data_IF_633108011294
#
_entry.id   IF_633108011294
#
_cell.length_a   1.000
_cell.length_b   1.000
_cell.length_c   1.000
_cell.angle_alpha   90.00
_cell.angle_beta   90.00
_cell.angle_gamma   90.00
#
_symmetry.space_group_name_H-M   'P 1'
#
loop_
_entity.id
_entity.type
_entity.pdbx_description
1 polymer ?
#
# COMPACT_ATOMS: atom_id res chain seq x y z
N UNK A 1 17.27 -57.54 -3.86
CA UNK A 1 18.37 -56.49 -4.86
C UNK A 1 17.66 -56.00 -6.02
N UNK A 2 16.38 -55.63 -6.04
CA UNK A 2 16.01 -54.86 -7.28
C UNK A 2 14.74 -53.98 -6.96
N UNK A 3 15.25 -52.89 -5.92
CA UNK A 3 14.13 -52.26 -5.43
C UNK A 3 14.69 -50.70 -5.13
N UNK A 4 16.52 -50.74 -5.75
CA UNK A 4 16.93 -49.29 -5.21
C UNK A 4 17.05 -48.38 -6.48
N UNK A 5 16.75 -49.25 -7.91
CA UNK A 5 17.09 -48.30 -8.95
C UNK A 5 15.93 -47.30 -9.90
N UNK A 6 14.59 -46.46 -8.30
CA UNK A 6 13.46 -46.20 -9.21
C UNK A 6 13.82 -44.74 -8.95
N UNK A 7 14.59 -44.29 -7.75
CA UNK A 7 14.74 -43.21 -7.39
C UNK A 7 15.69 -41.93 -7.98
N UNK A 8 16.08 -41.97 -9.18
CA UNK A 8 17.04 -40.96 -9.87
C UNK A 8 16.53 -41.12 -10.90
N UNK A 9 15.51 -39.83 -10.89
CA UNK A 9 14.82 -39.97 -12.39
C UNK A 9 14.06 -38.23 -12.15
N UNK A 10 13.93 -37.24 -11.01
CA UNK A 10 13.67 -36.12 -10.57
C UNK A 10 14.43 -35.22 -10.26
N UNK A 11 15.01 -34.99 -10.83
CA UNK A 11 16.27 -33.89 -11.05
C UNK A 11 16.69 -33.61 -12.36
N UNK A 12 15.97 -32.75 -13.13
CA UNK A 12 17.12 -31.86 -14.07
C UNK A 12 15.63 -31.12 -14.75
N UNK A 13 15.35 -29.65 -14.33
CA UNK A 13 14.68 -28.68 -15.35
C UNK A 13 14.86 -27.51 -14.56
N UNK A 14 16.05 -27.07 -14.30
CA UNK A 14 16.35 -25.68 -13.97
C UNK A 14 16.94 -25.35 -15.34
N UNK A 15 16.13 -24.48 -16.56
CA UNK A 15 15.82 -24.25 -17.55
C UNK A 15 16.33 -22.30 -17.13
N UNK A 16 18.19 -22.44 -17.15
CA UNK A 16 18.41 -21.07 -17.42
C UNK A 16 18.42 -21.20 -18.63
N UNK A 17 17.99 -19.88 -18.94
CA UNK A 17 18.03 -19.13 -20.45
C UNK A 17 18.78 -17.71 -20.29
N UNK A 18 20.26 -18.16 -20.49
CA UNK A 18 20.80 -16.91 -20.61
C UNK A 18 21.49 -16.86 -21.93
N UNK A 19 21.23 -16.28 -23.04
CA UNK A 19 21.78 -15.39 -24.05
C UNK A 19 21.32 -14.06 -24.95
N UNK A 20 21.30 -13.12 -24.62
CA UNK A 20 21.95 -12.05 -25.85
C UNK A 20 21.18 -11.39 -26.24
N UNK A 21 20.32 -10.49 -26.26
CA UNK A 21 20.65 -9.00 -27.35
C UNK A 21 20.42 -9.28 -28.56
N UNK A 22 19.35 -8.62 -28.82
CA UNK A 22 18.67 -8.15 -29.98
C UNK A 22 17.73 -7.27 -29.48
N UNK A 23 18.67 -6.13 -29.68
CA UNK A 23 17.97 -4.23 -29.53
C UNK A 23 16.52 -3.98 -30.77
N UNK A 24 15.68 -4.81 -30.09
CA UNK A 24 14.64 -4.11 -30.50
C UNK A 24 13.70 -2.96 -29.74
N UNK A 25 13.49 -1.88 -30.29
CA UNK A 25 13.74 -0.26 -29.61
C UNK A 25 11.76 -0.59 -29.48
N UNK A 26 11.15 -1.43 -28.83
CA UNK A 26 9.89 -1.87 -28.47
C UNK A 26 9.77 -0.04 -27.66
N UNK A 27 9.06 0.65 -28.17
CA UNK A 27 8.29 2.08 -27.99
C UNK A 27 7.62 1.31 -26.77
N UNK A 28 7.28 1.13 -25.40
CA UNK A 28 6.42 0.90 -25.46
C UNK A 28 4.70 1.70 -25.26
N UNK A 29 4.20 1.24 -26.34
CA UNK A 29 2.81 1.40 -26.48
C UNK A 29 2.32 0.98 -25.69
N UNK A 30 2.47 1.14 -24.16
CA UNK A 30 0.96 0.85 -23.36
C UNK A 30 0.01 2.01 -23.71
N UNK A 31 -0.39 1.73 -24.42
CA UNK A 31 -1.75 1.75 -24.26
C UNK A 31 -2.61 1.49 -23.30
N UNK A 32 -2.50 1.81 -21.73
CA UNK A 32 -2.79 1.06 -20.70
C UNK A 32 -4.68 1.27 -21.14
N UNK A 33 -5.18 -0.10 -21.35
CA UNK A 33 -6.58 0.33 -20.93
C UNK A 33 -6.74 0.50 -19.16
N UNK A 34 -6.46 1.38 -18.68
CA UNK A 34 -6.84 1.76 -17.29
C UNK A 34 -8.28 1.19 -16.54
N UNK A 35 -7.87 -0.02 -16.48
CA UNK A 35 -8.96 -1.17 -15.59
C UNK A 35 -8.89 0.08 -13.97
N UNK A 36 -9.93 0.25 -13.66
CA UNK A 36 -10.62 0.84 -12.44
C UNK A 36 -10.09 0.09 -11.54
N UNK A 37 -9.03 1.04 -10.65
CA UNK A 37 -8.21 0.34 -9.47
C UNK A 37 -9.45 0.38 -8.08
N UNK A 38 -9.61 -0.75 -7.58
CA UNK A 38 -10.20 -1.16 -6.62
C UNK A 38 -10.37 -0.02 -5.21
N UNK A 39 -10.64 -0.34 -4.32
CA UNK A 39 -10.98 0.93 -3.05
C UNK A 39 -9.48 0.40 -2.20
N UNK A 40 -8.49 1.26 -2.22
CA UNK A 40 -7.34 1.22 -1.56
C UNK A 40 -7.19 2.32 -0.75
N UNK A 41 -7.19 1.54 0.79
CA UNK A 41 -7.38 2.69 1.74
C UNK A 41 -5.55 2.92 2.28
N UNK A 42 -5.17 4.34 2.71
CA UNK A 42 -3.79 4.34 3.15
C UNK A 42 -3.82 5.33 4.08
N UNK A 43 -2.80 5.25 5.14
CA UNK A 43 -2.57 5.97 6.48
C UNK A 43 -1.31 6.77 6.52
N UNK A 44 -1.34 7.96 6.10
CA UNK A 44 -0.39 8.91 5.91
C UNK A 44 0.04 9.85 7.27
N UNK A 45 1.05 9.88 7.51
CA UNK A 45 1.21 10.93 8.44
C UNK A 45 1.50 12.70 8.06
N UNK A 46 1.01 13.85 8.93
CA UNK A 46 1.61 15.15 8.50
C UNK A 46 2.63 15.34 7.84
N UNK A 47 3.68 15.00 8.11
CA UNK A 47 4.96 15.03 7.42
C UNK A 47 5.31 14.42 5.98
N UNK A 48 3.97 13.31 5.74
CA UNK A 48 4.60 13.29 4.47
C UNK A 48 3.83 13.92 3.31
N UNK A 49 2.65 14.86 3.32
CA UNK A 49 1.67 15.28 2.31
C UNK A 49 1.74 17.17 3.47
N UNK A 50 2.03 17.60 2.07
CA UNK A 50 1.55 19.40 2.76
C UNK A 50 -0.25 18.88 2.38
N UNK A 51 -0.91 19.78 3.23
CA UNK A 51 -2.11 20.34 3.68
C UNK A 51 -2.40 21.12 2.63
N UNK A 52 -4.07 20.98 2.51
CA UNK A 52 -4.34 21.81 1.11
C UNK A 52 -3.65 21.83 -0.19
N UNK A 53 -2.41 21.11 -0.45
CA UNK A 53 -1.65 20.98 -2.10
C UNK A 53 -2.42 20.23 -2.29
N UNK A 54 -2.54 19.75 -3.92
CA UNK A 54 -2.36 18.78 -4.83
C UNK A 54 -1.60 18.10 -4.54
N UNK A 55 -0.23 18.41 -4.16
CA UNK A 55 0.83 16.99 -4.06
C UNK A 55 0.79 15.68 -3.81
N UNK A 56 0.86 14.30 -4.12
CA UNK A 56 1.06 13.30 -3.69
C UNK A 56 1.53 13.14 -2.63
N UNK A 57 1.18 12.00 -1.70
CA UNK A 57 2.11 11.68 -0.33
C UNK A 57 2.86 11.04 -0.35
N UNK A 58 4.23 11.34 -0.22
CA UNK A 58 5.39 10.98 -0.29
C UNK A 58 5.84 9.75 0.83
N UNK A 59 6.43 8.92 0.34
CA UNK A 59 6.82 7.77 1.15
C UNK A 59 5.93 6.52 0.86
N UNK A 60 6.19 5.52 2.23
CA UNK A 60 5.44 4.76 2.49
C UNK A 60 4.49 5.08 3.37
N UNK A 61 2.80 4.39 3.30
CA UNK A 61 2.17 4.77 4.23
C UNK A 61 1.90 3.85 5.06
N UNK A 62 2.00 4.62 6.28
CA UNK A 62 2.12 3.68 7.70
C UNK A 62 0.76 2.36 7.84
N UNK A 63 -0.42 2.53 7.10
CA UNK A 63 -1.30 1.20 6.85
C UNK A 63 -1.80 0.99 5.07
N UNK A 64 -1.70 0.15 5.09
CA UNK A 64 -2.15 -0.22 3.24
C UNK A 64 -2.89 -1.02 3.24
N UNK A 65 -4.01 -1.28 2.77
CA UNK A 65 -5.37 -2.17 2.67
C UNK A 65 -5.95 -2.21 1.33
N UNK A 66 -6.21 -2.78 0.84
CA UNK A 66 -6.74 -2.89 -0.69
C UNK A 66 -7.67 -3.83 -0.70
N UNK A 67 -8.58 -3.62 -1.41
CA UNK A 67 -10.27 -4.09 -1.63
C UNK A 67 -9.99 -4.57 -3.13
N UNK A 68 -10.35 -6.10 -3.54
CA UNK A 68 -10.57 -6.39 -4.74
C UNK A 68 -11.81 -5.96 -5.48
N UNK A 69 -13.15 -5.75 -4.51
CA UNK A 69 -13.84 -5.07 -5.29
C UNK A 69 -13.76 -4.10 -6.06
N UNK A 70 -13.89 -3.96 -7.12
CA UNK A 70 -14.41 -2.37 -7.80
C UNK A 70 -15.65 -1.56 -7.59
N UNK A 71 -15.14 -0.47 -6.68
CA UNK A 71 -16.53 0.47 -6.60
C UNK A 71 -17.13 1.72 -7.85
N UNK A 72 -17.82 1.74 -7.61
CA UNK A 72 -18.16 2.99 -9.02
C UNK A 72 -17.13 3.73 -9.03
N UNK A 73 -16.90 4.63 -9.73
CA UNK A 73 -16.46 5.59 -10.29
C UNK A 73 -16.93 7.18 -10.03
N UNK A 74 -17.50 7.56 -8.53
CA UNK A 74 -18.53 8.40 -8.19
C UNK A 74 -18.33 8.65 -6.92
N UNK A 75 -18.83 10.27 -6.42
CA UNK A 75 -18.66 10.76 -5.05
C UNK A 75 -19.45 9.99 -4.16
N UNK A 76 -20.59 8.73 -4.35
CA UNK A 76 -21.01 7.78 -3.60
C UNK A 76 -19.96 6.61 -3.63
N UNK A 77 -18.62 6.28 -4.57
CA UNK A 77 -18.13 5.03 -4.29
C UNK A 77 -16.94 5.76 -3.87
N UNK A 78 -16.77 6.40 -4.13
CA UNK A 78 -15.94 7.26 -2.81
C UNK A 78 -15.85 7.52 -1.50
N UNK A 79 -17.75 7.84 -0.78
CA UNK A 79 -17.89 7.39 0.32
C UNK A 79 -18.11 5.76 0.55
N UNK A 80 -18.26 5.25 -0.10
CA UNK A 80 -18.30 4.14 0.34
C UNK A 80 -16.98 3.21 0.26
N UNK A 81 -16.08 3.47 -0.23
CA UNK A 81 -14.89 3.31 0.09
C UNK A 81 -14.03 3.65 1.61
N UNK A 82 -14.34 4.97 1.51
CA UNK A 82 -14.07 5.63 2.86
C UNK A 82 -14.72 4.84 4.10
N UNK A 83 -16.13 4.13 4.11
CA UNK A 83 -16.31 3.01 4.95
C UNK A 83 -15.92 2.50 5.20
N UNK A 84 -15.86 1.71 3.76
CA UNK A 84 -14.78 0.33 4.08
C UNK A 84 -13.57 0.62 4.41
N UNK A 85 -12.96 1.42 4.38
CA UNK A 85 -11.35 1.41 5.02
C UNK A 85 -11.52 2.07 6.58
N UNK A 86 -12.44 3.07 7.04
CA UNK A 86 -12.90 2.74 8.40
C UNK A 86 -13.47 1.28 9.46
N UNK A 87 -13.92 0.67 8.58
CA UNK A 87 -14.11 -0.39 8.96
C UNK A 87 -12.58 -1.73 9.39
N UNK A 88 -11.94 -1.23 8.50
CA UNK A 88 -10.73 -1.87 8.68
C UNK A 88 -9.70 -1.29 10.00
N UNK A 89 -9.89 0.27 9.77
CA UNK A 89 -8.91 0.59 10.41
C UNK A 89 -9.23 0.97 12.24
N UNK A 90 -10.62 0.81 11.95
CA UNK A 90 -11.15 1.00 13.43
C UNK A 90 -10.83 -0.24 13.88
N UNK A 91 -10.23 -1.32 13.99
CA UNK A 91 -9.49 -2.61 14.40
C UNK A 91 -8.16 -2.61 14.66
N UNK A 92 -7.72 -1.62 14.26
CA UNK A 92 -6.50 -1.33 14.36
C UNK A 92 -6.55 -0.11 15.72
N UNK A 93 -7.12 1.02 16.03
CA UNK A 93 -7.28 1.94 16.58
C UNK A 93 -6.79 1.81 17.83
N UNK A 94 -6.79 0.78 18.96
CA UNK A 94 -6.19 0.35 19.83
C UNK A 94 -4.70 0.40 19.85
N UNK A 95 -4.28 -0.35 18.86
CA UNK A 95 -2.89 -0.34 19.06
C UNK A 95 -2.35 0.11 17.77
N UNK A 96 -2.69 1.20 17.58
CA UNK A 96 -2.30 2.26 16.31
C UNK A 96 -1.03 2.69 16.75
N UNK A 97 -0.92 2.90 17.80
CA UNK A 97 1.04 3.78 18.09
C UNK A 97 2.21 2.75 17.61
N UNK A 98 1.50 1.37 17.86
CA UNK A 98 2.26 0.66 18.26
C UNK A 98 3.03 -0.14 16.95
N UNK A 99 1.56 -0.04 15.91
CA UNK A 99 1.57 -0.34 14.35
C UNK A 99 2.65 0.65 13.46
N UNK A 100 1.58 1.97 13.26
CA UNK A 100 2.45 2.94 12.75
C UNK A 100 3.48 3.00 13.11
N UNK A 101 3.98 3.07 14.36
CA UNK A 101 5.41 3.56 14.78
C UNK A 101 6.60 2.36 14.04
N UNK A 102 6.46 0.94 14.34
CA UNK A 102 6.69 -0.07 13.77
C UNK A 102 6.41 -0.20 12.42
N UNK A 103 6.16 0.51 11.37
CA UNK A 103 5.82 0.33 10.01
C UNK A 103 6.42 1.84 9.61
N UNK A 104 6.90 2.76 10.19
CA UNK A 104 7.56 3.50 9.30
C UNK A 104 9.08 3.61 9.54
N UNK A 105 9.48 4.18 8.74
CA UNK A 105 10.90 3.71 8.46
C UNK A 105 11.78 5.50 8.65
N UNK A 106 11.09 6.63 9.62
CA UNK A 106 11.60 7.50 10.50
C UNK A 106 11.08 7.62 11.51
N UNK A 107 11.37 8.67 12.73
CA UNK A 107 10.68 9.04 13.85
C UNK A 107 10.36 10.10 13.33
N UNK A 108 9.22 10.30 14.46
CA UNK A 108 8.16 11.24 14.25
C UNK A 108 8.20 12.52 15.23
N UNK A 109 7.68 13.43 15.74
CA UNK A 109 7.19 14.20 17.18
C UNK A 109 5.87 14.85 16.81
N UNK A 110 4.97 14.59 17.34
CA UNK A 110 3.47 15.14 17.40
C UNK A 110 2.80 15.04 15.97
N UNK A 111 3.09 13.93 15.05
CA UNK A 111 2.37 13.99 13.94
C UNK A 111 1.05 13.47 13.75
N UNK A 112 0.13 13.88 13.22
CA UNK A 112 -1.30 13.04 12.93
C UNK A 112 -1.04 12.38 11.66
N UNK A 113 -2.25 11.17 11.79
CA UNK A 113 -2.78 10.35 10.74
C UNK A 113 -3.75 11.05 10.21
N UNK A 114 -3.60 10.61 8.89
CA UNK A 114 -4.33 10.82 7.81
C UNK A 114 -4.86 9.89 6.85
N UNK A 115 -6.57 9.52 6.59
CA UNK A 115 -6.88 8.63 5.74
C UNK A 115 -6.39 8.97 4.53
N UNK A 116 -6.13 8.42 3.40
CA UNK A 116 -6.28 8.67 2.17
C UNK A 116 -6.98 7.82 1.72
N UNK A 117 -7.68 7.78 0.57
CA UNK A 117 -8.00 6.84 -0.59
C UNK A 117 -7.52 6.61 -1.96
N UNK A 118 -7.52 5.43 -2.66
CA UNK A 118 -7.54 5.39 -4.24
C UNK A 118 -9.26 4.91 -4.73
N UNK A 119 -9.77 4.97 -5.55
CA UNK A 119 -10.84 4.31 -6.42
C UNK A 119 -10.61 4.59 -7.59
N UNK A 120 -10.69 4.14 -8.57
CA UNK A 120 -10.87 4.39 -10.09
C UNK A 120 -9.40 4.97 -10.77
N UNK A 121 -9.07 5.85 -9.98
CA UNK A 121 -7.35 6.42 -10.34
C UNK A 121 -6.42 6.19 -9.37
N UNK A 122 -5.10 5.82 -9.96
CA UNK A 122 -4.18 5.42 -9.01
C UNK A 122 -3.62 6.32 -8.63
N UNK A 123 -4.71 7.40 -7.98
CA UNK A 123 -4.29 8.62 -7.47
C UNK A 123 -4.26 9.10 -5.94
N UNK A 124 -4.20 9.40 -4.74
CA UNK A 124 -4.43 9.21 -3.42
C UNK A 124 -5.22 11.23 -3.55
N UNK A 125 -6.34 10.07 -2.53
CA UNK A 125 -7.28 11.12 -2.34
C UNK A 125 -7.28 11.25 -0.78
N UNK A 126 -7.24 12.76 -0.31
CA UNK A 126 -7.42 12.57 0.88
C UNK A 126 -8.52 13.07 1.46
N UNK A 127 -9.08 11.90 1.95
CA UNK A 127 -10.57 12.55 2.69
C UNK A 127 -11.10 13.15 3.66
N UNK A 128 -9.41 14.02 4.82
CA UNK A 128 -10.06 15.08 5.43
C UNK A 128 -9.90 14.11 6.96
N UNK A 129 -10.49 13.16 6.84
CA UNK A 129 -10.44 12.20 7.94
C UNK A 129 -8.85 12.23 8.21
N UNK A 130 -8.64 12.31 10.30
CA UNK A 130 -7.54 12.36 10.61
C UNK A 130 -8.14 11.45 12.16
N UNK A 131 -6.82 11.19 12.55
CA UNK A 131 -6.46 10.18 14.07
C UNK A 131 -7.18 11.50 15.18
N UNK A 132 -7.83 11.33 16.26
CA UNK A 132 -8.20 11.97 16.83
C UNK A 132 -7.17 12.58 18.37
N UNK A 133 -6.31 11.69 17.56
CA UNK A 133 -4.57 11.67 18.79
C UNK A 133 -3.30 11.82 17.57
N UNK A 134 -2.17 12.67 18.38
CA UNK A 134 -0.80 12.69 17.59
C UNK A 134 -0.34 11.20 17.95
N UNK A 135 1.15 11.31 17.57
CA UNK A 135 1.63 10.17 16.99
C UNK A 135 3.75 10.60 17.09
N UNK A 136 4.21 9.80 18.56
CA UNK A 136 5.67 10.23 18.73
C UNK A 136 5.85 8.58 18.64
N UNK A 137 6.80 8.73 17.78
CA UNK A 137 7.75 7.40 16.97
C UNK A 137 9.34 7.88 17.47
N UNK A 138 10.28 7.01 18.15
CA UNK A 138 11.38 6.71 17.50
C UNK A 138 12.08 5.15 18.03
N UNK A 139 12.53 5.10 17.03
CA UNK A 139 13.27 3.82 16.68
C UNK A 139 12.34 2.41 16.75
N UNK A 140 11.81 2.97 16.08
CA UNK A 140 10.11 2.19 15.75
C UNK A 140 9.08 2.13 16.76
N UNK A 141 9.32 2.84 18.09
CA UNK A 141 8.74 2.78 18.89
C UNK A 141 7.83 3.83 19.40
N UNK A 142 6.57 3.33 20.39
CA UNK A 142 5.59 4.90 19.98
C UNK A 142 6.20 5.23 21.82
N UNK A 143 6.69 6.44 21.66
CA UNK A 143 6.50 7.27 23.14
C UNK A 143 5.87 8.00 23.18
N UNK A 144 5.47 8.81 24.87
CA UNK A 144 4.82 10.01 24.78
C UNK A 144 4.94 11.12 24.72
N UNK A 145 4.46 11.68 23.94
CA UNK A 145 4.63 13.11 23.40
C UNK A 145 3.88 14.28 24.30
#
# INVERSE_FOLDING_TARGET
MYLALVAMALCISCSFAENNSTITNIKPSTNTYDQPIGCVCAVFLSGQFKKGSKEQPKGYPALLHEYPDPLPCTTIGNRLCINKCLEVIVKHLPNSSTILCASLERDCHKERAYLFIKNCKDEWTNTNLSAGREYCCKDGMPYKC
#
